data_IF_385887564780
#
_entry.id   IF_385887564780
#
_cell.length_a   1.000
_cell.length_b   1.000
_cell.length_c   1.000
_cell.angle_alpha   90.00
_cell.angle_beta   90.00
_cell.angle_gamma   90.00
#
_symmetry.space_group_name_H-M   'P 1'
#
loop_
_entity.id
_entity.type
_entity.pdbx_description
1 polymer ?
#
# COMPACT_ATOMS: atom_id res chain seq x y z
N UNK A 1 -3.85 -16.79 3.01
CA UNK A 1 -2.18 -16.72 3.09
C UNK A 1 -1.83 -16.85 4.94
N UNK A 2 -1.47 -17.50 5.26
CA UNK A 2 -0.31 -17.63 6.63
C UNK A 2 0.45 -16.51 6.21
N UNK A 3 1.31 -16.01 7.89
CA UNK A 3 1.82 -15.21 7.82
C UNK A 3 3.54 -15.86 7.56
N UNK A 4 3.54 -16.91 7.77
CA UNK A 4 5.04 -17.79 7.42
C UNK A 4 5.12 -18.22 6.14
N UNK A 5 3.98 -18.10 5.08
CA UNK A 5 4.13 -18.03 3.76
C UNK A 5 4.42 -16.94 3.65
N UNK A 6 4.51 -15.59 3.91
CA UNK A 6 4.83 -13.88 3.57
C UNK A 6 6.45 -14.33 3.79
N UNK A 7 6.50 -14.57 4.89
CA UNK A 7 8.14 -14.69 4.96
C UNK A 7 8.87 -15.53 4.47
N UNK A 8 8.39 -17.03 4.13
CA UNK A 8 9.47 -17.79 3.40
C UNK A 8 9.28 -17.50 1.61
N UNK A 9 8.18 -16.37 1.36
CA UNK A 9 8.34 -15.89 -0.29
C UNK A 9 9.52 -14.83 0.29
N UNK A 10 9.48 -14.08 1.05
CA UNK A 10 10.50 -12.58 1.34
C UNK A 10 11.91 -13.38 2.02
N UNK A 11 11.69 -14.37 1.96
CA UNK A 11 13.68 -15.20 2.60
C UNK A 11 13.70 -15.62 0.60
N UNK A 12 13.27 -15.51 -0.56
CA UNK A 12 13.79 -16.08 -1.54
C UNK A 12 14.48 -15.33 -1.61
N UNK A 13 14.94 -13.78 -1.47
CA UNK A 13 15.84 -12.65 -2.15
C UNK A 13 16.30 -11.97 -0.86
N UNK A 14 17.90 -11.46 -1.58
CA UNK A 14 18.21 -10.36 -0.97
C UNK A 14 17.81 -8.87 -0.99
N UNK A 15 17.40 -8.46 -0.17
CA UNK A 15 17.01 -7.32 -0.27
C UNK A 15 17.84 -5.73 -0.11
N UNK A 16 18.87 -6.39 0.42
CA UNK A 16 19.96 -5.34 0.52
C UNK A 16 20.32 -4.07 -0.17
N UNK A 17 20.09 -3.11 0.27
CA UNK A 17 19.77 -1.66 -0.23
C UNK A 17 21.38 -1.25 -1.17
N UNK A 18 22.15 -1.84 -0.12
CA UNK A 18 23.70 -1.76 -0.63
C UNK A 18 23.93 -2.13 -2.11
N UNK A 19 23.37 -3.13 -2.28
CA UNK A 19 23.83 -4.13 -3.21
C UNK A 19 23.09 -3.64 -4.14
N UNK A 20 21.48 -3.36 -4.28
CA UNK A 20 20.49 -2.57 -5.79
C UNK A 20 20.47 -1.54 -5.28
N UNK A 21 21.38 -0.64 -4.55
CA UNK A 21 21.18 0.67 -4.79
C UNK A 21 19.65 1.25 -5.23
N UNK A 22 18.25 0.54 -5.41
CA UNK A 22 17.96 0.66 -5.84
C UNK A 22 16.67 1.94 -4.77
N UNK A 23 16.65 2.91 -4.70
CA UNK A 23 16.18 4.11 -3.83
C UNK A 23 14.23 4.09 -4.04
N UNK A 24 13.64 2.79 -4.79
CA UNK A 24 12.27 2.66 -5.10
C UNK A 24 11.81 1.12 -4.61
N UNK A 25 12.46 0.91 -3.44
CA UNK A 25 11.88 -0.06 -2.42
C UNK A 25 10.67 0.03 -1.82
N UNK A 26 10.62 1.51 -1.35
CA UNK A 26 9.40 1.62 -1.00
C UNK A 26 9.60 3.30 -1.12
N UNK A 27 8.18 3.75 -1.01
CA UNK A 27 8.15 5.55 -1.47
C UNK A 27 6.27 6.16 -0.72
N UNK A 28 6.45 7.14 -0.62
CA UNK A 28 5.41 8.00 -0.16
C UNK A 28 4.10 7.54 0.01
N UNK A 29 3.61 7.04 -1.60
CA UNK A 29 2.53 6.26 -1.67
C UNK A 29 2.13 5.06 -1.03
N UNK A 30 3.03 4.23 -0.84
CA UNK A 30 3.20 2.66 -0.56
C UNK A 30 2.59 2.62 0.98
N UNK A 31 1.12 2.75 1.06
CA UNK A 31 0.05 2.74 2.48
C UNK A 31 -0.63 1.66 2.34
N UNK A 32 -1.19 1.24 3.52
CA UNK A 32 -2.04 -0.69 3.39
C UNK A 32 -3.09 -0.48 2.24
N UNK A 33 -4.09 1.09 2.06
CA UNK A 33 -5.01 1.31 1.25
C UNK A 33 -4.91 1.33 0.02
N UNK A 34 -3.95 1.50 -0.01
CA UNK A 34 -3.19 2.22 -1.37
C UNK A 34 -2.73 1.09 -2.41
N UNK A 35 -2.05 0.23 -1.47
CA UNK A 35 -1.27 -0.86 -1.83
C UNK A 35 -2.54 -2.09 -2.26
N UNK A 36 -3.30 -2.25 -1.24
CA UNK A 36 -4.59 -3.06 -1.49
C UNK A 36 -5.35 -2.36 -2.60
N UNK A 37 -5.80 -1.28 -2.95
CA UNK A 37 -6.99 -0.98 -4.30
C UNK A 37 -5.28 -1.01 -5.86
N UNK A 38 -4.15 -1.02 -5.53
CA UNK A 38 -3.53 -1.16 -6.48
C UNK A 38 -3.01 -2.67 -6.96
N UNK A 39 -3.39 -3.51 -6.21
CA UNK A 39 -3.11 -4.93 -6.10
C UNK A 39 -4.65 -5.46 -6.64
N UNK A 40 -5.47 -4.83 -6.63
CA UNK A 40 -6.79 -5.03 -7.31
C UNK A 40 -6.92 -4.58 -8.48
N UNK A 41 -6.74 -3.67 -8.77
CA UNK A 41 -6.66 -2.85 -9.93
C UNK A 41 -5.40 -3.18 -11.22
N UNK A 42 -4.47 -4.21 -10.63
CA UNK A 42 -3.49 -4.98 -11.50
C UNK A 42 -4.19 -6.40 -11.94
N UNK A 43 -5.08 -6.79 -10.52
CA UNK A 43 -5.74 -8.00 -10.81
C UNK A 43 -6.91 -8.23 -12.16
N UNK A 44 -7.65 -7.12 -11.96
CA UNK A 44 -8.99 -6.29 -12.80
C UNK A 44 -8.39 -6.59 -14.05
N UNK A 45 -6.74 -5.88 -14.51
CA UNK A 45 -6.74 -5.72 -15.21
C UNK A 45 -6.12 -6.31 -16.12
N UNK A 46 -5.19 -7.92 -15.59
CA UNK A 46 -4.80 -8.93 -16.29
C UNK A 46 -5.80 -9.98 -16.62
N UNK A 47 -7.17 -9.79 -15.47
CA UNK A 47 -8.30 -10.18 -15.76
C UNK A 47 -7.28 -11.68 -14.67
N UNK A 48 -6.43 -11.67 -13.94
CA UNK A 48 -5.75 -12.96 -13.33
C UNK A 48 -5.08 -13.93 -13.82
N UNK A 49 -4.83 -13.50 -15.35
CA UNK A 49 -3.81 -14.15 -16.07
C UNK A 49 -2.29 -13.50 -15.62
N UNK A 50 -1.81 -14.64 -15.14
CA UNK A 50 -0.11 -14.30 -14.93
C UNK A 50 0.65 -14.26 -16.08
N UNK A 51 0.67 -14.17 -17.20
CA UNK A 51 1.41 -14.33 -18.68
C UNK A 51 0.95 -12.77 -19.38
N UNK A 52 -0.32 -12.26 -18.91
CA UNK A 52 -0.42 -10.73 -19.36
C UNK A 52 0.27 -9.48 -18.62
N UNK A 53 1.13 -9.24 -19.99
CA UNK A 53 2.27 -8.23 -19.26
C UNK A 53 1.14 -6.84 -19.24
N UNK A 54 1.39 -5.89 -18.37
CA UNK A 54 0.93 -4.62 -18.56
C UNK A 54 1.86 -3.12 -18.41
N UNK A 55 1.67 -2.45 -18.66
CA UNK A 55 2.59 -0.94 -18.36
C UNK A 55 1.59 0.07 -16.89
N UNK A 56 2.57 0.75 -16.92
CA UNK A 56 1.66 1.39 -15.56
C UNK A 56 0.52 2.10 -16.68
N UNK A 57 0.83 2.81 -17.28
CA UNK A 57 0.15 3.41 -18.09
C UNK A 57 -1.43 2.62 -18.91
N UNK A 58 -1.35 1.34 -19.06
CA UNK A 58 -1.98 0.77 -18.90
C UNK A 58 -3.31 0.29 -17.61
N UNK A 59 -2.65 0.47 -16.40
CA UNK A 59 -3.64 0.20 -15.24
C UNK A 59 -4.35 1.39 -15.25
N UNK A 60 -3.55 2.32 -15.48
CA UNK A 60 -4.14 3.96 -15.69
C UNK A 60 -5.33 4.18 -16.08
N UNK A 61 -5.24 3.20 -17.55
CA UNK A 61 -5.96 3.92 -19.19
C UNK A 61 -7.22 2.72 -18.53
N UNK A 62 -7.19 2.11 -17.45
CA UNK A 62 -8.24 0.93 -17.40
C UNK A 62 -9.42 1.93 -17.19
N UNK A 63 -10.77 1.16 -17.29
CA UNK A 63 -12.29 1.82 -16.78
C UNK A 63 -12.43 1.85 -15.58
N UNK A 64 -12.03 0.29 -14.60
CA UNK A 64 -12.15 0.29 -13.67
C UNK A 64 -11.01 0.86 -12.92
N UNK A 65 -10.02 0.95 -12.70
CA UNK A 65 -9.19 2.16 -12.00
C UNK A 65 -9.88 3.39 -12.28
N UNK A 66 -9.88 4.04 -13.39
CA UNK A 66 -10.48 5.09 -13.30
C UNK A 66 -11.83 5.68 -12.32
N UNK A 67 -12.61 4.83 -12.48
CA UNK A 67 -13.83 4.54 -11.70
C UNK A 67 -13.57 4.55 -10.08
N UNK A 68 -12.62 3.53 -9.63
CA UNK A 68 -12.95 3.71 -8.07
C UNK A 68 -11.19 3.99 -7.41
N UNK A 69 -10.40 4.15 -8.35
CA UNK A 69 -9.58 4.87 -7.67
C UNK A 69 -9.54 6.65 -7.52
N UNK A 70 -10.31 7.41 -8.66
CA UNK A 70 -10.96 8.82 -8.54
C UNK A 70 -12.37 8.78 -7.71
N UNK A 71 -12.61 8.18 -7.32
CA UNK A 71 -14.13 8.31 -6.52
C UNK A 71 -13.95 8.09 -4.69
N UNK A 72 -12.52 7.50 -4.39
CA UNK A 72 -12.55 7.06 -2.85
C UNK A 72 -11.11 7.83 -3.00
N UNK A 73 -9.97 8.48 -3.91
CA UNK A 73 -9.15 9.11 -3.30
C UNK A 73 -8.89 10.91 -4.20
N UNK A 74 -9.97 11.04 -4.66
CA UNK A 74 -10.05 12.29 -4.78
C UNK A 74 -9.26 13.49 -3.68
N UNK A 75 -9.01 14.56 -3.42
CA UNK A 75 -9.42 15.48 -2.32
C UNK A 75 -10.63 16.07 -2.58
N UNK A 76 -11.47 16.54 -1.12
CA UNK A 76 -12.54 17.04 -1.15
C UNK A 76 -12.45 18.59 -2.05
N UNK A 77 -10.83 19.56 -1.52
CA UNK A 77 -11.07 20.65 -1.44
C UNK A 77 -10.46 21.44 -3.14
N UNK A 78 -10.28 20.34 -4.04
CA UNK A 78 -9.76 20.62 -4.95
C UNK A 78 -10.74 20.20 -6.50
N UNK A 79 -11.89 20.51 -6.61
CA UNK A 79 -12.80 19.76 -7.94
C UNK A 79 -12.21 20.07 -8.87
N UNK A 80 -10.96 20.04 -9.16
CA UNK A 80 -10.28 19.87 -10.50
C UNK A 80 -8.63 19.21 -10.50
N UNK A 81 -7.81 19.30 -9.58
CA UNK A 81 -6.09 19.22 -9.46
C UNK A 81 -6.02 18.11 -8.52
N UNK A 82 -6.34 16.76 -9.00
CA UNK A 82 -5.76 15.48 -8.64
C UNK A 82 -4.61 15.72 -9.65
N UNK A 83 -3.48 16.46 -9.32
CA UNK A 83 -2.51 16.41 -10.55
C UNK A 83 -2.25 15.43 -11.49
N UNK A 84 -1.98 15.04 -12.39
CA UNK A 84 -1.42 13.99 -13.31
C UNK A 84 -0.50 13.43 -12.98
N UNK A 85 0.56 14.02 -12.08
CA UNK A 85 1.36 13.99 -11.46
C UNK A 85 1.41 13.08 -10.05
N UNK A 86 0.53 13.61 -9.32
CA UNK A 86 0.01 13.11 -7.55
C UNK A 86 -0.26 11.90 -8.33
N UNK A 87 -1.37 11.54 -9.21
CA UNK A 87 -1.69 9.97 -9.98
C UNK A 87 -0.90 9.31 -10.29
N UNK A 88 0.23 9.97 -11.22
CA UNK A 88 1.25 9.50 -11.67
C UNK A 88 1.61 8.12 -10.40
N UNK A 89 2.37 9.04 -9.45
CA UNK A 89 2.79 8.53 -8.20
C UNK A 89 1.95 7.70 -7.76
N UNK A 90 0.14 7.67 -7.56
CA UNK A 90 0.07 7.02 -6.72
C UNK A 90 -0.18 5.55 -7.48
N UNK A 91 -0.02 5.26 -8.50
CA UNK A 91 -0.07 3.69 -8.99
C UNK A 91 1.61 3.12 -9.26
N UNK A 92 2.63 4.40 -9.83
CA UNK A 92 3.72 4.09 -9.68
C UNK A 92 4.55 3.42 -8.67
N UNK A 93 4.45 4.34 -7.57
CA UNK A 93 5.51 3.72 -6.20
C UNK A 93 4.84 2.71 -5.98
N UNK A 94 3.87 1.99 -5.77
CA UNK A 94 3.03 0.78 -5.29
C UNK A 94 3.46 -0.62 -6.15
N UNK A 95 3.26 -0.11 -7.41
CA UNK A 95 3.74 -1.04 -8.64
C UNK A 95 5.02 -1.26 -8.44
N UNK A 96 6.23 -0.20 -7.97
CA UNK A 96 7.39 -0.35 -7.87
C UNK A 96 7.61 -1.13 -6.71
N UNK A 97 6.97 -0.96 -5.48
CA UNK A 97 7.30 -1.95 -4.54
C UNK A 97 6.77 -3.60 -4.45
N UNK A 98 5.91 -3.54 -5.57
CA UNK A 98 5.68 -4.86 -5.44
C UNK A 98 6.63 -5.72 -6.67
N UNK A 99 6.99 -4.86 -7.81
CA UNK A 99 8.38 -5.80 -8.32
C UNK A 99 9.10 -5.31 -7.27
N UNK A 100 10.07 -4.86 -6.54
CA UNK A 100 11.31 -4.99 -5.90
C UNK A 100 10.90 -5.93 -4.58
N UNK A 101 10.06 -6.13 -4.27
CA UNK A 101 9.45 -7.27 -3.46
C UNK A 101 9.30 -8.73 -4.28
N UNK A 102 9.26 -8.45 -5.63
CA UNK A 102 9.39 -9.66 -6.77
C UNK A 102 7.93 -10.70 -6.51
N UNK A 103 6.50 -9.49 -6.10
CA UNK A 103 5.00 -10.09 -6.43
C UNK A 103 4.91 -10.28 -7.92
N UNK A 104 5.90 -8.70 -8.50
CA UNK A 104 5.67 -7.95 -9.68
C UNK A 104 7.11 -9.05 -10.41
N UNK A 105 6.98 -9.26 -11.81
CA UNK A 105 8.53 -8.90 -12.45
C UNK A 105 8.46 -7.74 -13.10
N UNK A 106 9.75 -7.46 -12.89
CA UNK A 106 9.34 -6.16 -13.82
C UNK A 106 11.17 -6.04 -14.76
N UNK A 107 10.22 -6.04 -16.08
CA UNK A 107 11.22 -5.93 -17.02
C UNK A 107 11.20 -4.21 -18.13
N UNK A 108 12.72 -4.19 -18.28
CA UNK A 108 12.38 -2.85 -19.42
C UNK A 108 12.44 -3.31 -21.13
N UNK A 109 11.26 -2.33 -21.54
CA UNK A 109 10.75 -2.92 -23.01
C UNK A 109 11.17 -1.32 -23.84
N UNK A 110 12.47 -0.99 -24.30
CA UNK A 110 12.69 0.44 -24.55
C UNK A 110 12.72 1.15 -23.74
N UNK A 111 11.50 2.42 -23.53
CA UNK A 111 11.63 3.24 -22.61
C UNK A 111 10.69 3.32 -21.65
N UNK A 112 9.72 1.81 -21.61
CA UNK A 112 8.36 1.69 -20.70
C UNK A 112 8.96 0.49 -19.92
N UNK A 113 8.90 0.72 -18.35
CA UNK A 113 8.78 -0.46 -17.70
C UNK A 113 7.25 -1.53 -17.87
N UNK A 114 7.59 -3.25 -18.04
CA UNK A 114 6.63 -3.83 -18.34
C UNK A 114 6.87 -4.61 -17.43
N UNK A 115 5.50 -5.18 -16.52
CA UNK A 115 5.43 -5.64 -15.31
C UNK A 115 4.37 -7.40 -15.56
N UNK A 116 5.13 -8.27 -15.19
CA UNK A 116 3.76 -9.56 -15.09
C UNK A 116 3.99 -10.13 -13.50
N UNK A 117 2.75 -10.85 -13.23
CA UNK A 117 2.37 -11.39 -11.84
C UNK A 117 3.35 -12.48 -12.11
N UNK A 118 4.42 -12.00 -11.29
CA UNK A 118 5.06 -13.52 -10.31
C UNK A 118 4.41 -13.80 -9.42
N UNK A 119 3.73 -13.90 -8.30
CA UNK A 119 2.64 -14.33 -7.29
C UNK A 119 1.72 -13.81 -7.24
N UNK A 120 0.63 -14.52 -7.74
CA UNK A 120 -0.72 -13.84 -7.87
C UNK A 120 -1.55 -14.64 -6.02
N UNK A 121 -0.45 -15.47 -5.67
CA UNK A 121 -1.45 -15.37 -4.24
C UNK A 121 -1.16 -14.70 -3.16
N UNK A 122 0.19 -13.67 -3.20
CA UNK A 122 0.41 -12.63 -2.58
C UNK A 122 -0.63 -11.47 -2.87
N UNK A 123 -0.16 -11.27 -4.15
CA UNK A 123 -1.19 -10.60 -4.92
C UNK A 123 -2.66 -10.06 -4.57
N UNK A 124 -3.09 -11.43 -4.52
CA UNK A 124 -4.87 -11.56 -3.92
C UNK A 124 -4.84 -11.17 -2.87
N UNK A 125 -3.77 -11.96 -2.19
CA UNK A 125 -3.96 -11.64 -0.38
C UNK A 125 -4.04 -10.29 -0.27
N UNK A 126 -2.90 -9.23 -0.78
CA UNK A 126 -3.18 -7.89 -0.71
C UNK A 126 -4.23 -7.21 -0.98
N UNK A 127 -5.00 -7.24 -1.93
CA UNK A 127 -5.97 -7.24 -2.73
C UNK A 127 -7.47 -6.95 -1.50
N UNK A 128 -7.00 -8.50 -1.11
CA UNK A 128 -8.52 -8.84 0.09
C UNK A 128 -9.03 -7.98 1.08
N UNK A 129 -7.74 -7.33 1.78
CA UNK A 129 -8.16 -6.74 3.03
C UNK A 129 -6.66 -5.56 3.45
N UNK A 130 -6.58 -3.99 3.45
CA UNK A 130 -5.86 -2.93 3.85
C UNK A 130 -5.03 -3.93 4.96
N UNK A 131 -5.72 -4.49 5.75
CA UNK A 131 -5.05 -5.25 7.08
C UNK A 131 -3.79 -6.27 6.62
N UNK A 132 -4.04 -6.96 5.28
CA UNK A 132 -3.38 -8.03 4.68
C UNK A 132 -2.13 -7.30 3.88
N UNK A 133 -2.22 -5.72 3.71
CA UNK A 133 -1.30 -5.13 3.06
C UNK A 133 -0.60 -4.42 4.14
N UNK A 134 -1.13 -4.10 5.29
CA UNK A 134 -0.18 -3.70 6.19
C UNK A 134 0.77 -4.89 6.75
N UNK A 135 0.12 -6.01 6.97
CA UNK A 135 0.89 -7.09 7.84
C UNK A 135 2.46 -7.36 6.31
N UNK A 136 1.60 -7.62 5.25
CA UNK A 136 3.05 -7.84 4.22
C UNK A 136 4.00 -6.64 4.49
N UNK A 137 3.43 -5.63 4.45
CA UNK A 137 4.47 -3.98 4.32
C UNK A 137 5.11 -4.10 5.79
N UNK A 138 4.64 -4.58 6.87
CA UNK A 138 5.26 -4.55 8.29
C UNK A 138 6.82 -5.62 7.68
N UNK A 139 6.08 -6.90 7.31
CA UNK A 139 7.15 -8.16 7.15
C UNK A 139 8.36 -7.85 6.07
N UNK A 140 7.59 -6.85 5.27
CA UNK A 140 8.94 -6.51 4.03
C UNK A 140 9.63 -5.61 4.59
N UNK A 141 9.30 -4.38 5.20
CA UNK A 141 9.74 -3.37 5.67
C UNK A 141 11.00 -3.88 6.71
N UNK A 142 11.03 -4.84 7.30
CA UNK A 142 11.74 -6.02 8.50
C UNK A 142 12.47 -6.45 8.04
N UNK A 143 12.02 -7.02 6.81
CA UNK A 143 12.99 -8.02 6.01
C UNK A 143 14.32 -7.01 4.58
N UNK A 144 13.49 -5.61 4.73
CA UNK A 144 14.81 -5.08 3.74
C UNK A 144 15.91 -3.96 4.96
N UNK A 145 14.77 -3.85 6.23
CA UNK A 145 15.85 -3.39 7.20
C UNK A 145 17.30 -4.25 7.36
N UNK A 146 16.52 -5.45 7.98
CA UNK A 146 17.57 -6.65 8.36
C UNK A 146 18.77 -7.21 6.99
N UNK A 147 18.08 -6.96 5.81
CA UNK A 147 19.08 -7.17 4.95
C UNK A 147 20.32 -6.37 4.34
N UNK A 148 20.00 -4.70 4.53
CA UNK A 148 20.88 -4.11 3.99
C UNK A 148 21.12 -3.44 5.58
N UNK A 149 21.20 -4.30 7.04
CA UNK A 149 22.08 -4.06 7.69
C UNK A 149 21.94 -3.03 8.96
N UNK A 150 20.32 -2.26 8.51
CA UNK A 150 20.16 -0.84 9.31
C UNK A 150 19.11 -1.33 10.14
N UNK A 151 18.46 -2.66 10.55
CA UNK A 151 17.79 -2.83 11.76
C UNK A 151 18.35 -2.25 12.84
N UNK A 152 19.44 -2.19 13.45
CA UNK A 152 19.92 -1.93 14.83
C UNK A 152 19.25 -0.46 15.11
N UNK A 153 19.44 0.21 13.82
CA UNK A 153 19.14 1.90 14.91
C UNK A 153 17.77 1.87 14.72
N UNK A 154 16.69 0.96 13.86
CA UNK A 154 15.06 0.93 13.96
C UNK A 154 15.04 0.26 15.71
N UNK A 155 15.92 -0.80 16.22
CA UNK A 155 15.28 -1.61 17.34
C UNK A 155 15.82 -0.53 18.41
N UNK A 156 16.90 0.07 18.14
CA UNK A 156 17.46 1.23 19.09
C UNK A 156 16.30 2.39 19.83
N UNK A 157 15.64 3.03 18.52
CA UNK A 157 14.45 3.59 18.86
C UNK A 157 13.30 3.07 19.66
N UNK A 158 12.95 2.22 19.01
CA UNK A 158 11.73 1.11 19.24
C UNK A 158 11.95 0.30 20.91
N UNK A 159 12.75 0.44 21.11
CA UNK A 159 13.26 0.17 22.68
C UNK A 159 13.38 1.45 23.40
N UNK A 160 13.97 2.77 22.81
CA UNK A 160 14.43 3.70 24.32
C UNK A 160 13.07 5.15 24.05
N UNK A 161 12.34 5.40 22.91
CA UNK A 161 11.10 6.00 22.81
C UNK A 161 11.66 7.79 23.34
N UNK A 162 12.27 7.79 22.90
CA UNK A 162 12.62 9.39 23.31
C UNK A 162 13.27 10.13 21.95
N UNK A 163 13.48 11.37 22.11
CA UNK A 163 13.71 12.79 21.38
C UNK A 163 14.88 12.38 20.55
N UNK A 164 16.14 11.63 21.41
CA UNK A 164 17.45 11.57 21.13
C UNK A 164 17.62 9.94 20.19
N UNK A 165 16.92 9.11 20.74
CA UNK A 165 16.80 7.86 19.84
C UNK A 165 16.12 8.37 18.09
N UNK A 166 15.16 9.04 18.48
CA UNK A 166 14.30 9.04 17.50
C UNK A 166 14.98 10.42 15.94
N UNK A 167 15.97 11.04 16.68
CA UNK A 167 16.86 12.46 16.05
C UNK A 167 18.29 10.98 15.62
N UNK A 168 18.33 10.09 16.32
CA UNK A 168 19.40 9.12 15.77
C UNK A 168 18.87 7.83 15.03
N UNK A 169 17.97 7.72 14.63
CA UNK A 169 17.35 6.95 14.22
C UNK A 169 16.98 7.63 12.45
N UNK A 170 16.68 9.20 12.64
CA UNK A 170 15.79 10.07 11.55
C UNK A 170 17.28 10.24 10.60
N UNK A 171 18.38 10.46 11.39
CA UNK A 171 19.83 10.79 10.94
C UNK A 171 20.34 9.72 10.10
N UNK A 172 20.60 8.50 11.13
CA UNK A 172 20.94 7.51 10.47
C UNK A 172 20.06 6.78 9.13
N UNK A 173 19.10 6.66 9.43
CA UNK A 173 18.20 6.16 7.99
C UNK A 173 18.63 7.34 6.23
N UNK A 174 18.74 8.34 7.02
CA UNK A 174 18.98 9.71 5.44
C UNK A 174 20.28 9.55 5.33
N UNK A 175 21.45 9.48 6.35
CA UNK A 175 22.86 8.89 5.81
C UNK A 175 22.85 8.00 5.45
N UNK A 176 22.24 6.80 5.43
CA UNK A 176 22.17 5.34 5.35
C UNK A 176 21.56 5.42 3.22
N UNK A 177 20.42 6.00 3.28
CA UNK A 177 19.91 6.45 2.14
C UNK A 177 20.56 7.46 1.19
N UNK A 178 20.87 8.42 1.29
CA UNK A 178 21.72 8.93 0.58
C UNK A 178 23.14 8.51 0.27
N UNK A 179 23.91 7.81 0.91
CA UNK A 179 25.46 7.18 0.60
C UNK A 179 25.17 5.52 -0.75
N UNK A 180 23.84 5.11 -0.15
CA UNK A 180 23.82 3.72 -1.03
C UNK A 180 22.31 3.92 -1.92
N UNK A 181 21.42 5.25 -2.68
CA UNK A 181 20.60 4.97 -3.44
C UNK A 181 20.94 6.56 -4.14
N UNK A 182 20.30 6.68 -4.96
CA UNK A 182 20.32 7.92 -6.19
C UNK A 182 19.47 8.55 -5.42
N UNK A 183 18.90 8.83 -4.37
CA UNK A 183 18.18 9.94 -3.70
C UNK A 183 19.40 10.75 -3.14
N UNK A 184 19.17 12.09 -3.41
CA UNK A 184 20.31 13.20 -2.65
C UNK A 184 19.45 14.31 -1.41
N UNK A 185 18.22 14.04 -2.20
CA UNK A 185 17.10 15.33 -1.06
C UNK A 185 17.01 14.72 0.07
N UNK A 186 16.81 14.96 1.15
CA UNK A 186 16.36 15.10 2.59
C UNK A 186 14.87 14.98 2.63
N UNK A 187 14.23 15.80 1.95
CA UNK A 187 13.07 15.93 1.88
C UNK A 187 12.47 14.76 1.70
N UNK A 188 12.81 14.34 0.45
CA UNK A 188 12.62 13.09 -0.15
C UNK A 188 12.78 11.96 0.87
N UNK A 189 13.94 11.57 1.54
CA UNK A 189 13.88 10.80 2.69
C UNK A 189 12.86 10.89 3.44
N UNK A 190 13.12 11.67 3.90
CA UNK A 190 11.89 11.93 5.08
C UNK A 190 10.14 11.65 5.02
N UNK A 191 9.96 11.79 3.78
CA UNK A 191 8.65 11.04 3.26
C UNK A 191 8.47 9.67 3.33
N UNK A 192 9.31 9.31 3.29
CA UNK A 192 9.54 7.50 2.66
C UNK A 192 10.17 7.40 4.39
N UNK A 193 10.40 7.96 5.13
CA UNK A 193 10.68 7.42 6.24
C UNK A 193 9.80 7.04 7.14
N UNK A 194 8.45 8.11 7.11
CA UNK A 194 7.70 8.06 7.58
C UNK A 194 6.73 6.28 7.13
N UNK A 195 6.62 6.15 6.04
CA UNK A 195 6.13 4.77 5.68
C UNK A 195 6.93 3.69 6.21
N UNK A 196 7.81 3.83 6.92
CA UNK A 196 8.87 2.62 7.32
C UNK A 196 8.61 2.60 8.24
N UNK A 197 8.96 3.82 9.65
CA UNK A 197 8.62 3.51 11.24
C UNK A 197 7.32 3.42 11.30
N UNK A 198 6.05 4.22 10.78
CA UNK A 198 4.85 3.74 11.59
C UNK A 198 4.26 2.70 11.26
N UNK A 199 4.58 2.28 9.98
CA UNK A 199 3.76 0.89 10.30
C UNK A 199 4.70 0.03 11.36
N UNK A 200 5.91 0.28 11.47
CA UNK A 200 6.84 -0.61 12.60
C UNK A 200 6.47 -0.53 14.27
N UNK A 201 6.20 0.96 14.38
CA UNK A 201 5.66 1.55 15.40
C UNK A 201 4.31 0.98 15.51
N UNK A 202 3.65 1.16 14.66
CA UNK A 202 2.43 0.29 15.02
C UNK A 202 2.29 -0.89 15.56
N UNK A 203 3.05 -1.86 14.78
CA UNK A 203 3.43 -3.12 14.92
C UNK A 203 3.58 -3.47 16.03
N UNK A 204 4.59 -2.61 16.95
CA UNK A 204 5.11 -2.55 18.46
C UNK A 204 4.58 -2.04 19.43
N UNK A 205 3.70 -0.90 19.23
CA UNK A 205 2.70 -0.13 19.99
C UNK A 205 3.48 0.83 20.63
N UNK A 206 4.33 1.50 19.87
CA UNK A 206 4.96 2.22 19.69
C UNK A 206 4.55 3.81 19.54
N UNK A 207 5.23 4.52 19.59
CA UNK A 207 5.55 6.19 19.15
C UNK A 207 6.58 5.94 17.66
N UNK A 208 5.64 6.78 16.76
CA UNK A 208 6.42 6.99 15.69
C UNK A 208 6.81 8.41 15.18
N UNK A 209 6.17 8.40 13.73
CA UNK A 209 6.47 9.93 13.54
C UNK A 209 5.28 10.58 13.00
N UNK A 210 5.20 11.77 13.19
CA UNK A 210 3.88 13.03 13.42
C UNK A 210 4.36 14.12 12.96
N UNK A 211 3.99 14.67 11.61
CA UNK A 211 4.71 15.65 10.69
C UNK A 211 6.37 16.12 10.95
N UNK A 212 6.73 15.11 11.00
CA UNK A 212 8.41 15.03 10.60
C UNK A 212 9.23 15.08 12.45
N UNK A 213 8.35 14.90 13.45
CA UNK A 213 8.58 14.87 15.08
C UNK A 213 8.18 13.75 15.74
N UNK A 214 8.90 13.48 16.52
CA UNK A 214 8.37 12.29 17.10
C UNK A 214 7.06 12.25 17.51
N UNK A 215 6.03 11.09 17.68
CA UNK A 215 4.41 11.41 18.12
C UNK A 215 4.17 11.51 19.65
N UNK A 216 3.79 12.21 20.03
CA UNK A 216 3.33 12.20 21.62
C UNK A 216 2.91 11.08 22.43
N UNK A 217 2.05 10.18 21.11
CA UNK A 217 1.29 8.99 21.62
C UNK A 217 2.10 8.58 20.43
N UNK A 218 0.99 7.22 20.64
CA UNK A 218 1.72 5.87 20.12
C UNK A 218 0.77 6.05 18.85
N UNK A 219 1.76 5.15 17.96
CA UNK A 219 0.69 5.47 16.53
C UNK A 219 -0.44 4.24 16.31
N UNK A 220 -1.37 5.28 15.99
CA UNK A 220 -2.56 4.21 15.67
C UNK A 220 -2.91 3.29 13.94
N UNK A 221 -3.64 2.15 13.65
CA UNK A 221 -4.16 1.87 12.68
C UNK A 221 -4.38 3.06 11.67
N UNK A 222 -5.32 3.87 11.77
CA UNK A 222 -6.07 5.06 10.69
C UNK A 222 -4.83 6.15 10.45
N UNK A 223 -3.82 6.04 11.27
CA UNK A 223 -3.08 7.19 10.81
C UNK A 223 -1.72 6.36 9.92
N UNK A 224 -2.24 4.70 9.28
CA UNK A 224 -0.94 4.37 8.42
C UNK A 224 -1.61 4.75 7.36
N UNK A 225 -3.19 4.77 6.67
CA UNK A 225 -3.72 4.80 5.17
C UNK A 225 -2.92 6.02 4.62
N UNK A 226 -3.60 6.15 3.48
CA UNK A 226 -3.61 7.40 2.99
C UNK A 226 -4.69 8.49 3.03
N UNK A 227 -6.08 7.77 2.88
CA UNK A 227 -7.21 8.45 2.75
C UNK A 227 -7.48 8.71 4.49
N UNK A 228 -6.89 9.28 4.91
CA UNK A 228 -7.30 9.24 6.24
C UNK A 228 -8.49 10.80 6.34
N UNK A 229 -9.32 10.44 6.75
CA UNK A 229 -10.48 11.03 7.56
C UNK A 229 -9.45 12.28 8.93
N UNK A 230 -9.87 13.50 7.96
CA UNK A 230 -9.05 14.67 9.12
C UNK A 230 -10.30 14.42 10.22
N UNK A 231 -10.16 13.57 11.01
CA UNK A 231 -11.00 14.22 12.42
C UNK A 231 -10.82 15.55 13.43
N UNK A 232 -10.05 16.05 12.81
CA UNK A 232 -10.07 17.55 13.94
C UNK A 232 -11.06 18.44 12.52
N UNK A 233 -11.14 18.36 11.20
CA UNK A 233 -12.57 18.88 10.58
C UNK A 233 -13.46 18.23 10.66
N UNK A 234 -14.15 16.77 11.23
CA UNK A 234 -14.95 16.79 11.84
C UNK A 234 -15.28 17.45 13.68
N UNK A 235 -16.07 18.69 13.15
CA UNK A 235 -16.23 19.49 14.10
C UNK A 235 -15.68 20.76 13.71
N UNK A 236 -15.21 21.14 13.48
CA UNK A 236 -14.23 22.50 13.29
C UNK A 236 -14.98 22.79 11.33
N UNK A 237 -16.10 23.37 11.37
CA UNK A 237 -16.87 24.60 11.39
C UNK A 237 -18.30 24.52 11.54
N UNK A 238 -18.77 25.77 11.97
CA UNK A 238 -19.98 25.55 11.61
C UNK A 238 -20.72 26.06 10.17
N UNK A 239 -19.61 25.77 9.36
CA UNK A 239 -19.42 26.87 7.88
C UNK A 239 -18.73 25.28 7.08
N UNK A 240 -19.10 24.18 7.10
CA UNK A 240 -19.05 23.08 6.08
C UNK A 240 -19.91 23.57 5.61
N UNK A 241 -19.55 23.87 4.31
CA UNK A 241 -20.56 24.30 3.17
C UNK A 241 -21.48 22.90 2.81
N UNK A 242 -22.89 22.80 2.51
CA UNK A 242 -23.38 21.81 2.06
C UNK A 242 -22.69 21.00 1.33
N UNK A 243 -21.75 21.56 -0.02
CA UNK A 243 -21.05 20.82 -0.75
C UNK A 243 -19.86 20.14 -0.40
N UNK A 244 -19.44 20.57 0.72
CA UNK A 244 -17.93 19.57 1.27
C UNK A 244 -18.52 18.66 1.95
N UNK A 245 -19.81 18.81 3.03
CA UNK A 245 -20.15 17.87 3.22
C UNK A 245 -20.91 16.71 2.35
N UNK A 246 -21.90 16.75 1.67
CA UNK A 246 -22.04 16.06 0.82
C UNK A 246 -20.83 15.43 -0.83
N UNK A 247 -19.53 15.79 -0.34
CA UNK A 247 -18.36 15.12 -1.12
C UNK A 247 -17.90 14.24 -0.20
N UNK A 248 -17.75 14.59 1.52
CA UNK A 248 -17.37 13.86 2.14
C UNK A 248 -18.17 12.38 1.95
N UNK A 249 -19.57 12.75 2.03
CA UNK A 249 -20.51 11.36 2.27
C UNK A 249 -20.21 10.66 0.96
N UNK A 250 -20.18 11.37 -0.02
CA UNK A 250 -20.65 10.64 -1.10
C UNK A 250 -18.82 9.82 -1.53
N UNK A 251 -17.74 10.30 -0.65
CA UNK A 251 -16.37 9.75 -0.90
C UNK A 251 -16.90 8.24 0.17
N UNK A 252 -17.43 8.58 1.49
CA UNK A 252 -17.69 7.23 2.31
C UNK A 252 -18.44 6.58 1.51
N UNK A 253 -20.12 6.57 0.85
CA UNK A 253 -20.83 5.86 0.26
C UNK A 253 -19.58 5.06 -1.52
N UNK A 254 -18.90 5.93 -1.73
CA UNK A 254 -18.11 4.76 -2.79
C UNK A 254 -17.34 3.94 -2.28
N UNK A 255 -16.67 4.68 -1.07
CA UNK A 255 -15.95 3.50 -0.59
C UNK A 255 -16.74 2.23 0.03
N UNK A 256 -17.65 2.31 0.58
CA UNK A 256 -18.49 1.43 1.08
C UNK A 256 -18.57 0.40 0.11
N UNK A 257 -19.51 1.00 -1.13
CA UNK A 257 -19.98 0.08 -2.36
C UNK A 257 -18.51 -0.27 -3.15
N UNK A 258 -17.49 0.09 -2.90
CA UNK A 258 -15.76 0.01 -3.48
C UNK A 258 -16.23 -1.60 -2.63
N UNK A 259 -15.76 -1.99 -1.43
CA UNK A 259 -15.72 -2.58 -0.55
C UNK A 259 -16.97 -3.62 -0.12
N UNK A 260 -17.90 -3.38 -0.77
CA UNK A 260 -18.61 -4.66 -1.10
C UNK A 260 -18.56 -5.57 -1.97
N UNK A 261 -18.44 -4.58 -3.27
CA UNK A 261 -18.25 -5.08 -4.89
C UNK A 261 -16.94 -5.60 -4.53
N UNK A 262 -15.73 -5.45 -4.00
CA UNK A 262 -14.35 -6.10 -3.76
C UNK A 262 -14.01 -7.33 -2.89
N UNK A 263 -15.07 -7.64 -2.33
CA UNK A 263 -16.18 -8.37 -0.77
C UNK A 263 -16.59 -10.13 -2.05
N UNK A 264 -17.85 -9.37 -2.63
CA UNK A 264 -18.08 -9.96 -3.99
C UNK A 264 -17.27 -10.70 -4.91
N UNK A 265 -16.63 -9.98 -5.38
CA UNK A 265 -15.23 -10.92 -6.52
C UNK A 265 -14.83 -11.47 -5.38
N UNK A 266 -14.30 -11.61 -3.93
CA UNK A 266 -13.05 -12.12 -3.35
C UNK A 266 -14.29 -13.90 -3.22
N UNK A 267 -15.54 -13.32 -2.38
CA UNK A 267 -16.10 -14.73 -2.48
C UNK A 267 -16.75 -15.91 -3.94
N UNK A 268 -16.74 -14.85 -4.94
CA UNK A 268 -17.24 -15.25 -6.29
C UNK A 268 -15.93 -16.35 -6.81
N UNK A 269 -14.86 -15.35 -6.50
CA UNK A 269 -13.48 -16.11 -7.22
C UNK A 269 -13.16 -17.56 -5.96
N UNK A 270 -13.08 -17.34 -5.07
CA UNK A 270 -13.48 -18.43 -4.21
C UNK A 270 -14.02 -19.33 -4.45
N UNK A 271 -15.41 -19.27 -4.66
CA UNK A 271 -16.42 -20.65 -5.13
C UNK A 271 -16.01 -21.06 -6.33
N UNK A 272 -15.36 -20.07 -7.71
CA UNK A 272 -15.13 -20.56 -9.28
C UNK A 272 -13.93 -21.50 -8.53
N UNK A 273 -13.30 -21.27 -7.50
CA UNK A 273 -11.70 -21.96 -7.37
C UNK A 273 -12.43 -23.73 -6.78
N UNK A 274 -13.49 -23.26 -5.99
CA UNK A 274 -13.25 -24.45 -4.80
C UNK A 274 -14.52 -25.08 -4.37
N UNK A 275 -15.40 -24.86 -5.45
CA UNK A 275 -17.19 -24.89 -5.08
C UNK A 275 -17.69 -24.78 -6.71
N UNK A 276 -17.10 -25.12 -7.91
CA UNK A 276 -17.48 -25.31 -9.19
C UNK A 276 -18.56 -24.11 -9.44
N UNK A 277 -18.00 -23.02 -8.77
CA UNK A 277 -18.74 -21.64 -9.72
C UNK A 277 -20.41 -21.60 -8.47
N UNK A 278 -20.44 -22.29 -7.41
CA UNK A 278 -21.93 -22.33 -6.85
C UNK A 278 -21.60 -22.14 -5.22
N UNK A 279 -22.57 -21.42 -4.88
CA UNK A 279 -22.59 -20.56 -3.28
C UNK A 279 -22.19 -22.02 -2.55
N UNK A 280 -21.79 -21.39 -1.30
CA UNK A 280 -21.44 -22.97 0.13
C UNK A 280 -23.03 -22.53 0.46
N UNK A 281 -23.99 -21.49 0.12
CA UNK A 281 -25.14 -21.52 1.07
C UNK A 281 -26.34 -22.02 -0.18
N UNK A 282 -26.51 -23.20 0.06
CA UNK A 282 -27.44 -23.60 -0.84
C UNK A 282 -28.77 -22.94 -0.52
N UNK A 283 -29.47 -22.53 -1.39
CA UNK A 283 -30.91 -21.74 -1.33
C UNK A 283 -31.89 -23.26 -1.16
N UNK A 284 -33.15 -22.77 -0.35
CA UNK A 284 -33.57 -24.41 -0.42
C UNK A 284 -34.67 -24.81 -1.87
N UNK A 285 -34.47 -24.12 -2.24
CA UNK A 285 -34.66 -23.93 -4.21
C UNK A 285 -34.25 -24.19 -5.07
N UNK A 286 -32.88 -24.45 -4.73
CA UNK A 286 -31.82 -25.03 -5.19
C UNK A 286 -31.52 -26.77 -5.41
N UNK A 287 -33.04 -27.24 -5.32
CA UNK A 287 -33.06 -28.80 -5.85
C UNK A 287 -32.43 -28.60 -7.34
N UNK A 288 -31.18 -29.32 -7.79
CA UNK A 288 -31.15 -30.30 -8.67
C UNK A 288 -31.67 -29.99 -9.84
N UNK A 289 -30.80 -29.83 -10.87
CA UNK A 289 -30.60 -29.68 -12.34
C UNK A 289 -29.25 -30.52 -12.57
N UNK A 290 -29.43 -31.68 -12.19
CA UNK A 290 -27.96 -32.80 -12.36
C UNK A 290 -28.59 -32.79 -13.89
#
# INVERSE_FOLDING_TARGET
MKEQQIIDFLKLRDYDIRKTQNARWIDQKCTPDVLSIVADCVLEFTQYNIEKSFSIRDIWDSPYTNENVKMIFSKPDLNSDFSMHEYDKFLSQPIKLLAYSGILFETKTSNRNIYTIQNIELLEYLMQRETNALKFLILYVQKVLMDSGIDPIFDNFLQKQDTESFKQLKDGFTHFTINNTAIKNTTECFRIFTKIINPLAFYYGKKGTRKGFLSNTIITKDELNYNRINWRDIGKDKNTTRQEYDLINSKRIANSNYLISKAKKVVKRYNDRFNNSLSEVKQEKEESQA
#
